data_IF_645264625663
#
_entry.id   IF_645264625663
#
_cell.length_a   1.000
_cell.length_b   1.000
_cell.length_c   1.000
_cell.angle_alpha   90.00
_cell.angle_beta   90.00
_cell.angle_gamma   90.00
#
_symmetry.space_group_name_H-M   'P 1'
#
loop_
_entity.id
_entity.type
_entity.pdbx_description
1 polymer ?
#
# COMPACT_ATOMS: atom_id res chain seq x y z
N UNK A 1 4.87 -21.69 19.14
CA UNK A 1 4.16 -20.12 19.23
C UNK A 1 5.21 -19.11 18.52
N UNK A 2 6.57 -19.18 18.45
CA UNK A 2 7.23 -18.38 17.59
C UNK A 2 6.80 -17.92 16.31
N UNK A 3 6.30 -18.80 15.52
CA UNK A 3 5.49 -18.24 14.37
C UNK A 3 3.98 -17.20 14.09
N UNK A 4 3.13 -17.20 15.37
CA UNK A 4 2.26 -16.71 15.38
C UNK A 4 2.81 -15.45 15.94
N UNK A 5 3.45 -15.19 16.22
CA UNK A 5 4.33 -13.72 17.23
C UNK A 5 4.47 -12.77 15.75
N UNK A 6 5.20 -13.55 14.51
CA UNK A 6 5.52 -12.86 13.15
C UNK A 6 3.97 -12.27 12.92
N UNK A 7 2.79 -12.94 12.79
CA UNK A 7 1.65 -12.34 11.87
C UNK A 7 0.72 -11.59 12.99
N UNK A 8 0.82 -11.48 14.22
CA UNK A 8 0.05 -10.84 15.18
C UNK A 8 0.42 -9.17 14.87
N UNK A 9 1.52 -8.91 14.62
CA UNK A 9 1.78 -7.03 14.39
C UNK A 9 0.70 -7.07 12.89
N UNK A 10 0.98 -7.64 12.61
CA UNK A 10 0.32 -7.72 10.94
C UNK A 10 -1.41 -7.44 10.97
N UNK A 11 -1.70 -8.60 12.10
CA UNK A 11 -3.40 -8.41 12.21
C UNK A 11 -3.85 -6.87 13.15
N UNK A 12 -2.89 -6.43 14.22
CA UNK A 12 -2.89 -5.75 14.90
C UNK A 12 -2.75 -4.47 13.88
N UNK A 13 -2.42 -3.92 13.04
CA UNK A 13 -2.42 -3.20 11.50
C UNK A 13 -3.47 -3.27 11.20
N UNK A 14 -3.96 -4.52 10.52
CA UNK A 14 -5.33 -4.74 9.98
C UNK A 14 -6.76 -4.52 10.41
N UNK A 15 -6.36 -4.56 12.11
CA UNK A 15 -7.43 -4.35 12.87
C UNK A 15 -7.81 -2.52 13.35
N UNK A 16 -6.39 -1.87 13.13
CA UNK A 16 -6.14 -0.67 13.44
C UNK A 16 -6.84 0.27 12.12
N UNK A 17 -5.79 0.00 11.22
CA UNK A 17 -5.91 0.57 9.96
C UNK A 17 -6.77 0.06 8.65
N UNK A 18 -7.29 -1.12 8.64
CA UNK A 18 -8.43 -1.60 8.16
C UNK A 18 -9.88 -1.14 8.77
N UNK A 19 -9.84 -0.79 10.10
CA UNK A 19 -10.95 -0.45 10.74
C UNK A 19 -11.56 -1.61 10.81
N UNK A 20 -10.86 -2.96 10.99
CA UNK A 20 -11.44 -4.06 11.08
C UNK A 20 -12.24 -4.45 12.46
N UNK A 21 -11.99 -3.75 13.78
CA UNK A 21 -12.81 -3.61 14.74
C UNK A 21 -14.03 -2.70 14.66
N UNK A 22 -14.18 -1.85 13.21
CA UNK A 22 -15.70 -1.57 13.83
C UNK A 22 -16.37 -2.03 12.09
N UNK A 23 -17.04 -2.63 12.58
CA UNK A 23 -17.80 -3.51 11.61
C UNK A 23 -19.21 -2.55 12.07
N UNK A 24 -19.72 -2.00 10.60
CA UNK A 24 -20.81 -1.66 10.21
C UNK A 24 -21.75 -2.09 9.58
N UNK A 25 -21.96 -3.64 8.65
CA UNK A 25 -22.41 -4.30 8.48
C UNK A 25 -23.23 -5.21 9.45
N UNK A 26 -24.62 -5.58 9.26
CA UNK A 26 -25.39 -6.46 10.44
C UNK A 26 -25.11 -7.59 9.85
N UNK A 27 -24.56 -8.01 11.15
CA UNK A 27 -24.81 -9.83 11.15
C UNK A 27 -23.72 -10.59 10.93
N UNK A 28 -23.39 -11.98 10.78
CA UNK A 28 -22.24 -12.64 10.52
C UNK A 28 -21.66 -12.34 9.26
N UNK A 29 -22.59 -12.44 8.38
CA UNK A 29 -22.18 -12.03 6.69
C UNK A 29 -21.55 -10.59 6.69
N UNK A 30 -21.92 -9.79 7.63
CA UNK A 30 -21.18 -8.67 7.76
C UNK A 30 -19.89 -8.66 8.77
N UNK A 31 -19.50 -9.73 8.92
CA UNK A 31 -18.50 -9.52 9.83
C UNK A 31 -17.33 -10.42 8.48
N UNK A 32 -18.01 -11.42 8.34
CA UNK A 32 -17.02 -12.07 7.22
C UNK A 32 -16.54 -11.01 6.25
N UNK A 33 -17.35 -9.98 5.52
CA UNK A 33 -17.84 -9.30 4.81
C UNK A 33 -16.19 -8.32 5.18
N UNK A 34 -16.58 -7.69 5.93
CA UNK A 34 -15.61 -6.43 6.63
C UNK A 34 -14.26 -6.93 6.83
N UNK A 35 -14.33 -8.65 7.50
CA UNK A 35 -12.64 -9.06 6.93
C UNK A 35 -12.42 -9.93 5.53
N UNK A 36 -12.96 -9.85 5.14
CA UNK A 36 -12.56 -9.98 3.00
C UNK A 36 -12.28 -8.55 2.96
N UNK A 37 -13.24 -7.75 2.60
CA UNK A 37 -12.86 -6.30 2.59
C UNK A 37 -11.16 -5.54 2.93
N UNK A 38 -11.28 -5.86 4.56
CA UNK A 38 -10.42 -5.44 5.07
C UNK A 38 -8.60 -6.36 4.29
N UNK A 39 -8.65 -7.08 4.47
CA UNK A 39 -7.75 -8.04 3.82
C UNK A 39 -7.06 -7.38 2.22
N UNK A 40 -7.75 -7.44 1.21
CA UNK A 40 -7.99 -7.26 0.15
C UNK A 40 -7.33 -5.64 0.01
N UNK A 41 -7.68 -4.75 0.70
CA UNK A 41 -7.53 -3.51 0.75
C UNK A 41 -5.96 -3.04 1.72
N UNK A 42 -5.51 -4.03 2.60
CA UNK A 42 -4.36 -4.13 2.68
C UNK A 42 -3.23 -4.50 1.40
N UNK A 43 -3.52 -5.57 0.72
CA UNK A 43 -2.72 -6.21 -0.52
C UNK A 43 -2.81 -5.28 -1.52
N UNK A 44 -4.05 -4.32 -1.35
CA UNK A 44 -4.12 -3.43 -2.89
C UNK A 44 -2.90 -1.75 -2.34
N UNK A 45 -3.16 -1.56 -1.14
CA UNK A 45 -2.18 -0.48 -0.50
C UNK A 45 -0.49 -0.96 -0.61
N UNK A 46 -0.42 -2.12 -0.83
CA UNK A 46 1.17 -2.49 -0.80
C UNK A 46 1.28 -2.30 -2.30
N UNK A 47 0.31 -2.56 -3.42
CA UNK A 47 0.41 -2.45 -4.49
C UNK A 47 0.41 -0.90 -5.46
N UNK A 48 -0.24 -0.04 -4.81
CA UNK A 48 -0.69 1.43 -4.74
C UNK A 48 0.73 1.80 -4.51
N UNK A 49 1.49 1.28 -3.44
CA UNK A 49 2.60 2.16 -2.58
C UNK A 49 3.63 1.96 -3.74
N UNK A 50 3.96 0.27 -4.27
CA UNK A 50 4.72 0.69 -5.31
C UNK A 50 4.70 1.35 -6.43
N UNK A 51 3.66 1.06 -6.88
CA UNK A 51 3.23 2.34 -8.16
C UNK A 51 3.78 3.32 -8.05
N UNK A 52 3.19 4.16 -7.07
CA UNK A 52 3.57 5.13 -6.71
C UNK A 52 4.94 5.88 -6.56
N UNK A 53 6.18 5.22 -5.87
CA UNK A 53 7.10 4.98 -5.90
C UNK A 53 7.79 4.60 -7.42
N UNK A 54 7.09 3.93 -8.26
CA UNK A 54 7.60 3.80 -9.57
C UNK A 54 7.47 5.21 -10.47
N UNK A 55 6.21 6.09 -10.57
CA UNK A 55 5.89 6.88 -10.99
C UNK A 55 6.72 7.98 -10.38
N UNK A 56 7.00 8.10 -9.34
CA UNK A 56 8.03 9.27 -8.88
C UNK A 56 9.51 9.08 -9.51
N UNK A 57 9.83 7.32 -9.36
CA UNK A 57 10.95 7.39 -9.77
C UNK A 57 11.52 7.61 -11.46
N UNK A 58 10.49 7.13 -12.53
CA UNK A 58 10.46 7.73 -13.34
C UNK A 58 10.05 9.23 -13.87
N UNK A 59 9.75 10.04 -12.99
CA UNK A 59 9.50 11.11 -13.41
C UNK A 59 11.03 12.07 -13.20
N UNK A 60 11.63 11.76 -11.38
CA UNK A 60 12.54 11.89 -11.56
C UNK A 60 14.10 11.41 -12.63
N UNK A 61 13.96 10.21 -12.95
CA UNK A 61 14.48 9.88 -13.87
C UNK A 61 14.53 11.06 -15.55
N UNK A 62 13.33 11.55 -15.93
CA UNK A 62 12.94 12.34 -16.90
C UNK A 62 13.52 13.67 -16.66
N UNK A 63 13.34 14.09 -15.18
CA UNK A 63 14.45 15.57 -14.84
C UNK A 63 15.59 15.50 -15.15
N UNK A 64 16.26 14.11 -14.86
CA UNK A 64 17.20 13.72 -15.00
C UNK A 64 18.28 13.96 -16.67
N UNK A 65 17.27 13.68 -17.70
CA UNK A 65 17.62 13.01 -18.87
C UNK A 65 17.71 14.42 -19.48
N UNK A 66 16.04 15.47 -19.07
CA UNK A 66 16.44 16.72 -20.24
C UNK A 66 17.42 17.65 -19.07
N UNK A 67 17.66 17.66 -18.24
CA UNK A 67 18.94 18.21 -17.92
C UNK A 67 20.47 17.96 -18.12
N UNK A 68 20.52 16.56 -18.39
CA UNK A 68 21.68 16.20 -19.61
C UNK A 68 21.54 16.71 -21.01
N UNK A 69 20.71 16.67 -21.29
CA UNK A 69 20.63 16.94 -22.63
C UNK A 69 20.84 18.40 -22.90
N UNK A 70 20.02 19.47 -21.92
CA UNK A 70 20.25 21.19 -21.84
C UNK A 70 21.98 21.32 -21.63
N UNK A 71 22.32 19.96 -20.94
CA UNK A 71 24.19 20.46 -20.87
C UNK A 71 24.38 20.57 -22.16
N UNK A 72 24.67 19.24 -23.03
CA UNK A 72 24.93 19.23 -24.27
C UNK A 72 24.25 19.85 -25.21
N UNK A 73 23.14 20.73 -25.39
CA UNK A 73 23.04 22.13 -25.98
C UNK A 73 23.54 23.07 -25.72
N UNK A 74 24.13 23.20 -24.70
CA UNK A 74 24.72 24.38 -24.11
C UNK A 74 26.64 24.68 -24.33
N UNK A 75 26.89 23.66 -25.15
CA UNK A 75 28.83 23.80 -25.71
C UNK A 75 28.38 23.55 -27.22
#
# INVERSE_FOLDING_TARGET
LKQRSKIEPTIGLMKSKCRMDLNRLKGSIGDKLNATLAAIAYNLRMILRIIFYFIIYCLFLQSNQKNCQLVKTNW
#
